data_IF_583754908670
#
_entry.id   IF_583754908670
#
_cell.length_a   1.000
_cell.length_b   1.000
_cell.length_c   1.000
_cell.angle_alpha   90.00
_cell.angle_beta   90.00
_cell.angle_gamma   90.00
#
_symmetry.space_group_name_H-M   'P 1'
#
loop_
_entity.id
_entity.type
_entity.pdbx_description
1 polymer ?
#
# COMPACT_ATOMS: atom_id res chain seq x y z
N UNK A 1 3.61 -2.39 -9.99
CA UNK A 1 4.71 -2.04 -9.37
C UNK A 1 5.63 -2.02 -8.41
N UNK A 2 6.97 -2.40 -8.12
CA UNK A 2 7.56 -2.95 -6.84
C UNK A 2 7.85 -1.63 -6.21
N UNK A 3 8.08 -1.83 -4.79
CA UNK A 3 8.36 -1.08 -3.87
C UNK A 3 8.40 -1.65 -2.26
N UNK A 4 8.68 -1.07 -0.95
CA UNK A 4 9.15 -1.75 -0.09
C UNK A 4 7.69 -0.95 1.16
N UNK A 5 7.30 -1.87 1.82
CA UNK A 5 6.91 -1.37 2.96
C UNK A 5 6.89 -0.60 4.01
N UNK A 6 6.65 0.83 4.06
CA UNK A 6 7.37 1.97 4.91
C UNK A 6 6.46 1.76 6.24
N UNK A 7 5.91 1.88 6.66
CA UNK A 7 5.09 1.94 7.52
C UNK A 7 3.48 0.99 7.25
N UNK A 8 2.44 0.39 8.19
CA UNK A 8 0.74 0.16 8.34
C UNK A 8 0.75 -0.02 9.67
N UNK A 9 -0.22 0.32 9.42
CA UNK A 9 -1.26 0.88 10.91
C UNK A 9 -2.69 0.52 10.07
N UNK A 10 -3.30 0.03 11.97
CA UNK A 10 -4.25 -0.56 11.60
C UNK A 10 -5.35 0.04 12.71
N UNK A 11 -6.55 0.27 11.81
CA UNK A 11 -7.97 0.42 12.16
C UNK A 11 -8.98 0.21 12.31
N UNK A 12 -10.09 -0.58 13.16
CA UNK A 12 -10.57 -1.46 13.24
C UNK A 12 -10.52 -2.90 11.99
N UNK A 13 -11.63 -2.29 11.22
CA UNK A 13 -11.20 -3.65 9.83
C UNK A 13 -9.67 -3.15 8.65
N UNK A 14 -9.83 -2.11 8.56
CA UNK A 14 -9.08 -1.48 7.69
C UNK A 14 -7.25 -1.40 8.05
N UNK A 15 -6.77 -1.90 7.48
CA UNK A 15 -5.07 -1.54 7.01
C UNK A 15 -4.97 -0.65 6.60
N UNK A 16 -3.94 0.57 6.77
CA UNK A 16 -3.27 1.62 5.91
C UNK A 16 -1.66 1.28 6.38
N UNK A 17 -1.42 -0.12 4.91
CA UNK A 17 -0.39 0.74 4.90
C UNK A 17 0.35 1.71 3.89
N UNK A 18 1.36 1.65 4.33
CA UNK A 18 2.08 3.11 3.34
C UNK A 18 3.55 2.05 2.48
N UNK A 19 3.58 2.70 1.02
CA UNK A 19 4.57 1.57 0.48
C UNK A 19 5.24 2.79 -0.54
N UNK A 20 6.47 2.34 0.08
CA UNK A 20 7.77 3.20 -0.53
C UNK A 20 8.07 2.86 -2.25
N UNK A 21 8.01 3.61 -3.03
CA UNK A 21 7.95 3.60 -4.44
C UNK A 21 9.60 3.66 -4.79
N UNK A 22 10.18 5.06 -4.27
CA UNK A 22 11.73 5.17 -4.69
C UNK A 22 11.80 6.16 -3.27
N UNK A 23 13.45 6.96 -3.28
CA UNK A 23 13.41 7.59 -2.54
C UNK A 23 12.32 8.67 -1.61
N UNK A 24 11.65 9.21 -3.03
CA UNK A 24 10.63 10.58 -2.56
C UNK A 24 9.37 10.43 -2.46
N UNK A 25 8.88 9.34 -2.77
CA UNK A 25 7.71 8.38 -3.11
C UNK A 25 7.39 7.59 -2.49
N UNK A 26 5.72 8.00 -1.44
CA UNK A 26 5.49 7.24 -0.78
C UNK A 26 3.50 7.19 -1.58
N UNK A 27 2.99 6.10 -1.08
CA UNK A 27 1.86 5.73 -1.78
C UNK A 27 0.75 5.55 -0.35
N UNK A 28 -0.08 5.61 -0.15
CA UNK A 28 -0.90 5.65 0.91
C UNK A 28 -2.18 4.19 0.30
N UNK A 29 -2.18 3.12 1.18
CA UNK A 29 -2.93 1.93 0.25
C UNK A 29 -3.79 1.40 1.50
N UNK A 30 -5.48 0.77 1.24
CA UNK A 30 -6.35 0.45 1.91
C UNK A 30 -6.65 -0.87 1.95
N UNK A 31 -6.03 -1.39 2.66
CA UNK A 31 -6.67 -3.20 2.40
C UNK A 31 -7.46 -3.80 3.97
N UNK A 32 -8.22 -5.14 3.79
CA UNK A 32 -9.08 -5.54 4.73
C UNK A 32 -7.59 -6.00 5.86
N UNK A 33 -7.91 -5.76 6.90
CA UNK A 33 -7.01 -5.94 7.99
C UNK A 33 -6.55 -7.62 8.73
N UNK A 34 -7.80 -8.21 8.21
CA UNK A 34 -8.01 -9.60 8.59
C UNK A 34 -7.54 -10.37 8.00
N UNK A 35 -7.04 -10.06 6.70
CA UNK A 35 -6.23 -11.11 5.62
C UNK A 35 -4.60 -11.12 6.26
N UNK A 36 -4.67 -12.80 5.68
CA UNK A 36 -3.04 -13.22 6.79
C UNK A 36 -2.04 -12.67 5.78
N UNK A 37 -2.07 -12.46 4.56
CA UNK A 37 -1.25 -11.72 3.67
C UNK A 37 -0.42 -10.15 4.13
N UNK A 38 -1.72 -9.47 4.89
CA UNK A 38 -1.59 -7.94 5.30
C UNK A 38 -1.22 -8.20 6.09
N UNK A 39 -1.50 -9.12 7.64
CA UNK A 39 -0.80 -9.36 9.16
C UNK A 39 0.39 -10.05 8.82
N UNK A 40 1.53 -10.65 7.97
CA UNK A 40 2.50 -11.32 7.79
C UNK A 40 3.21 -10.22 7.06
N UNK A 41 2.90 -8.59 6.50
CA UNK A 41 3.60 -7.47 6.44
C UNK A 41 4.30 -6.97 7.06
N UNK A 42 5.72 -6.76 7.00
CA UNK A 42 6.49 -6.02 8.11
C UNK A 42 7.08 -4.75 7.03
N UNK A 43 7.63 -3.99 7.62
CA UNK A 43 7.84 -3.06 7.36
C UNK A 43 9.57 -3.60 6.86
N UNK A 44 10.08 -2.84 5.49
CA UNK A 44 10.69 -2.89 4.74
C UNK A 44 11.12 -4.35 4.13
N UNK A 45 9.71 -5.29 3.88
CA UNK A 45 9.17 -6.29 3.32
C UNK A 45 9.11 -5.51 1.39
N UNK A 46 9.28 -6.18 0.66
CA UNK A 46 9.21 -5.90 -0.83
C UNK A 46 7.71 -6.71 -0.83
N UNK A 47 6.76 -5.30 -1.99
CA UNK A 47 6.16 -5.13 -2.26
C UNK A 47 5.29 -5.26 -3.59
N UNK A 48 4.55 -5.98 -4.20
CA UNK A 48 4.28 -4.81 -5.45
C UNK A 48 2.53 -4.51 -5.01
N UNK A 49 2.91 -3.43 -5.87
CA UNK A 49 1.35 -2.80 -5.91
C UNK A 49 0.76 -3.33 -7.35
N UNK A 50 -0.04 -3.41 -7.16
CA UNK A 50 -1.21 -3.40 -8.41
C UNK A 50 -2.36 -2.22 -8.43
N UNK A 51 -2.48 -1.67 -9.55
CA UNK A 51 -3.80 -0.75 -9.64
C UNK A 51 -4.57 -0.95 -10.70
N UNK A 52 -5.66 -1.09 -10.31
CA UNK A 52 -7.48 -1.01 -11.69
C UNK A 52 -7.01 0.18 -12.47
N UNK A 53 -7.25 -0.40 -13.20
CA UNK A 53 -6.96 1.26 -14.57
C UNK A 53 -8.08 1.87 -14.64
N UNK A 54 -9.41 0.65 -14.48
CA UNK A 54 -10.85 1.53 -13.95
C UNK A 54 -10.94 2.05 -12.82
N UNK A 55 -10.01 2.47 -11.97
CA UNK A 55 -10.11 3.08 -11.08
C UNK A 55 -9.46 4.05 -10.65
N UNK A 56 -9.09 4.37 -11.72
CA UNK A 56 -7.52 5.33 -11.91
C UNK A 56 -8.32 7.29 -12.54
N UNK A 57 -8.69 8.04 -12.05
CA UNK A 57 -9.32 9.51 -12.40
C UNK A 57 -7.95 9.69 -12.48
N UNK A 58 -8.05 10.81 -14.09
CA UNK A 58 -6.74 11.43 -14.64
C UNK A 58 -6.99 12.81 -14.59
N UNK A 59 -6.58 13.45 -13.79
CA UNK A 59 -7.00 15.00 -13.36
C UNK A 59 -5.62 15.74 -14.06
N UNK A 60 -5.78 16.52 -14.89
CA UNK A 60 -4.68 17.45 -15.67
C UNK A 60 -5.38 19.14 -14.92
N UNK A 61 -4.18 19.73 -14.64
CA UNK A 61 -3.88 21.07 -14.49
C UNK A 61 -3.68 21.93 -15.01
#
# INVERSE_FOLDING_TARGET
>A
MNGTLASRQIVGSVGHPKVRLDEHREVAVEVQADREDVRALSPGAPVTLGVDPASVILIHA
#
